data_IF_486181243329
#
_entry.id   IF_486181243329
#
_cell.length_a   1.000
_cell.length_b   1.000
_cell.length_c   1.000
_cell.angle_alpha   90.00
_cell.angle_beta   90.00
_cell.angle_gamma   90.00
#
_symmetry.space_group_name_H-M   'P 1'
#
loop_
_entity.id
_entity.type
_entity.pdbx_description
1 polymer ?
#
# COMPACT_ATOMS: atom_id res chain seq x y z
N UNK A 1 1.23 27.05 6.44
CA UNK A 1 0.24 26.59 6.11
C UNK A 1 -0.22 25.18 7.48
N UNK A 2 1.07 24.00 7.63
CA UNK A 2 0.80 22.82 8.51
C UNK A 2 1.28 23.31 9.93
N UNK A 3 1.59 24.35 10.65
CA UNK A 3 1.63 24.80 11.64
C UNK A 3 0.48 25.50 11.98
N UNK A 4 -0.13 26.15 11.41
CA UNK A 4 -1.23 27.22 11.29
C UNK A 4 -2.60 25.81 11.72
N UNK A 5 -2.75 24.88 10.81
CA UNK A 5 -3.63 23.43 10.56
C UNK A 5 -3.38 22.89 12.03
N UNK A 6 -2.34 22.86 12.77
CA UNK A 6 -2.03 22.09 14.31
C UNK A 6 -2.75 23.22 15.34
N UNK A 7 -2.31 24.27 15.15
CA UNK A 7 -2.30 24.93 16.37
C UNK A 7 -4.33 25.28 16.44
N UNK A 8 -4.76 25.56 15.28
CA UNK A 8 -6.43 25.27 14.89
C UNK A 8 -6.61 24.02 16.03
N UNK A 9 -6.31 22.55 15.55
CA UNK A 9 -6.93 21.59 15.97
C UNK A 9 -6.83 21.56 17.02
N UNK A 10 -5.18 21.77 17.75
CA UNK A 10 -4.92 22.31 19.33
C UNK A 10 -6.37 23.20 20.08
N UNK A 11 -6.42 24.05 19.63
CA UNK A 11 -7.27 24.76 20.11
C UNK A 11 -8.81 24.66 20.26
N UNK A 12 -9.25 23.58 19.46
CA UNK A 12 -10.53 22.79 19.22
C UNK A 12 -10.33 21.67 20.32
N UNK A 13 -9.31 21.08 20.96
CA UNK A 13 -8.73 19.88 21.55
C UNK A 13 -8.90 20.55 22.60
N UNK A 14 -9.21 21.64 23.42
CA UNK A 14 -8.48 21.84 24.48
C UNK A 14 -10.08 23.00 25.15
N UNK A 15 -10.82 23.86 24.57
CA UNK A 15 -12.02 24.73 24.25
C UNK A 15 -13.57 23.84 23.89
N UNK A 16 -13.85 23.37 25.26
CA UNK A 16 -15.22 22.76 25.29
C UNK A 16 -16.42 23.21 24.25
N UNK A 17 -16.35 24.70 24.83
CA UNK A 17 -16.88 25.57 23.81
C UNK A 17 -16.90 25.46 22.55
N UNK A 18 -15.51 25.84 21.56
CA UNK A 18 -15.76 25.57 20.38
C UNK A 18 -15.53 24.37 19.84
N UNK A 19 -15.19 22.94 20.91
CA UNK A 19 -15.68 21.88 20.04
C UNK A 19 -17.47 21.46 20.20
N UNK A 20 -18.10 21.70 20.84
CA UNK A 20 -19.63 22.06 21.03
C UNK A 20 -19.92 22.77 19.37
N UNK A 21 -19.43 24.15 19.37
CA UNK A 21 -19.67 25.51 18.76
C UNK A 21 -19.60 24.03 17.14
N UNK A 22 -18.60 23.08 17.17
CA UNK A 22 -17.93 22.90 16.02
C UNK A 22 -18.75 21.35 16.08
N UNK A 23 -19.42 20.47 16.58
CA UNK A 23 -19.92 19.44 16.53
C UNK A 23 -21.96 19.75 16.18
N UNK A 24 -22.08 20.99 16.62
CA UNK A 24 -23.43 21.44 16.41
C UNK A 24 -23.25 21.89 14.67
N UNK A 25 -22.50 22.52 14.20
CA UNK A 25 -22.30 22.92 12.79
C UNK A 25 -22.10 21.34 11.88
N UNK A 26 -21.50 20.98 12.65
CA UNK A 26 -21.03 19.35 11.73
C UNK A 26 -22.31 18.93 11.64
N UNK A 27 -23.55 18.32 12.40
CA UNK A 27 -24.47 17.62 12.32
C UNK A 27 -25.43 19.04 11.68
N UNK A 28 -25.15 19.90 11.66
CA UNK A 28 -26.16 20.66 10.96
C UNK A 28 -26.12 20.64 8.89
N UNK A 29 -24.22 20.42 8.46
CA UNK A 29 -23.96 20.26 7.45
C UNK A 29 -23.51 18.63 7.28
N UNK A 30 -24.50 17.34 7.79
CA UNK A 30 -24.36 16.08 7.93
C UNK A 30 -22.97 15.40 7.72
N UNK A 31 -21.39 16.26 8.39
CA UNK A 31 -20.22 15.90 8.32
C UNK A 31 -20.55 14.44 9.87
N UNK A 32 -20.29 13.72 9.00
CA UNK A 32 -20.25 12.42 10.00
C UNK A 32 -18.66 12.36 10.62
N UNK A 33 -17.53 12.82 10.22
CA UNK A 33 -16.43 12.96 10.98
C UNK A 33 -15.93 14.44 11.72
N UNK A 34 -15.29 14.24 12.79
CA UNK A 34 -15.06 15.41 13.30
C UNK A 34 -13.53 15.83 13.32
N UNK A 35 -12.96 16.99 13.91
CA UNK A 35 -11.30 17.54 13.19
C UNK A 35 -10.21 15.83 14.53
N UNK A 36 -9.49 15.27 13.35
CA UNK A 36 -8.79 14.16 13.48
C UNK A 36 -7.36 15.31 13.94
N UNK A 37 -6.95 14.98 15.46
CA UNK A 37 -5.46 15.12 16.05
C UNK A 37 -4.60 14.32 15.18
N UNK A 38 -3.70 15.05 14.63
CA UNK A 38 -2.67 14.73 13.66
C UNK A 38 -1.55 14.15 14.83
N UNK A 39 -1.83 12.74 14.34
CA UNK A 39 -0.42 11.88 14.91
C UNK A 39 0.61 11.82 14.88
N UNK A 40 1.67 11.57 15.72
CA UNK A 40 3.02 11.41 15.20
C UNK A 40 3.29 9.95 14.64
N UNK A 41 2.49 8.86 15.34
CA UNK A 41 2.51 7.33 14.47
C UNK A 41 1.94 7.66 13.11
N UNK A 42 0.77 7.80 12.87
CA UNK A 42 0.16 7.28 11.93
C UNK A 42 0.45 8.56 10.41
N UNK A 43 1.07 8.06 9.84
CA UNK A 43 1.61 9.18 8.61
C UNK A 43 0.15 9.57 7.50
N UNK A 44 -0.72 9.02 7.44
CA UNK A 44 -1.74 9.39 6.86
C UNK A 44 -2.65 10.86 7.39
N UNK A 45 -2.44 11.11 8.97
CA UNK A 45 -3.03 11.50 10.23
C UNK A 45 -3.39 13.08 9.27
N UNK A 46 -2.08 13.59 8.95
CA UNK A 46 -2.28 14.99 8.13
C UNK A 46 -2.92 15.05 7.13
N UNK A 47 -2.81 13.93 6.34
CA UNK A 47 -4.31 14.26 4.92
C UNK A 47 -5.55 14.23 5.93
N UNK A 48 -5.97 13.41 6.40
CA UNK A 48 -7.66 13.50 6.98
C UNK A 48 -7.75 14.87 7.78
N UNK A 49 -6.61 15.33 8.88
CA UNK A 49 -6.44 16.38 9.32
C UNK A 49 -6.73 17.45 8.23
N UNK A 50 -6.32 17.42 7.24
CA UNK A 50 -6.48 18.35 6.20
C UNK A 50 -7.62 18.57 5.29
N UNK A 51 -8.34 17.51 5.06
CA UNK A 51 -9.90 16.76 4.30
C UNK A 51 -10.45 17.86 5.25
N UNK A 52 -10.85 17.48 6.71
CA UNK A 52 -11.30 17.78 7.31
C UNK A 52 -11.17 19.45 7.84
N UNK A 53 -10.24 19.55 7.71
CA UNK A 53 -9.66 21.13 8.00
C UNK A 53 -10.77 21.77 6.99
N UNK A 54 -10.57 21.67 5.38
CA UNK A 54 -11.42 22.26 4.33
C UNK A 54 -12.78 22.27 4.47
N UNK A 55 -13.47 20.98 5.66
CA UNK A 55 -14.78 21.44 5.84
C UNK A 55 -15.46 21.98 7.00
N UNK A 56 -14.07 21.80 8.11
CA UNK A 56 -14.77 22.65 9.43
C UNK A 56 -14.38 24.05 9.44
N UNK A 57 -13.57 24.59 7.98
CA UNK A 57 -13.40 26.22 8.09
C UNK A 57 -14.52 27.26 7.56
N UNK A 58 -15.52 27.09 8.43
CA UNK A 58 -17.26 27.79 8.40
C UNK A 58 -16.67 29.34 9.15
N UNK A 59 -16.38 30.14 8.77
CA UNK A 59 -15.62 31.32 9.22
C UNK A 59 -16.28 31.87 10.26
N UNK A 60 -17.49 31.32 10.76
CA UNK A 60 -18.26 32.16 12.35
C UNK A 60 -17.44 30.94 13.48
N UNK A 61 -17.12 29.92 13.20
CA UNK A 61 -16.61 29.52 14.60
C UNK A 61 -15.11 29.67 15.23
N UNK A 62 -14.19 30.85 13.60
CA UNK A 62 -12.86 30.66 14.31
C UNK A 62 -12.93 32.20 14.63
N UNK A 63 -13.74 32.91 14.20
CA UNK A 63 -13.88 34.36 15.25
C UNK A 63 -13.85 34.43 16.44
N UNK A 64 -14.20 33.29 17.23
CA UNK A 64 -14.15 33.29 18.75
C UNK A 64 -12.62 32.70 19.06
N UNK A 65 -11.42 32.61 18.38
CA UNK A 65 -10.57 32.25 18.58
C UNK A 65 -9.56 33.27 19.65
N UNK A 66 -8.39 33.34 20.75
CA UNK A 66 -7.49 34.17 20.93
C UNK A 66 -6.28 34.20 20.61
N UNK A 67 -6.18 33.33 19.82
CA UNK A 67 -4.96 33.15 18.98
C UNK A 67 -4.40 34.10 17.43
N UNK A 68 -3.78 34.83 17.85
CA UNK A 68 -3.32 35.97 16.92
C UNK A 68 -3.75 35.54 15.72
N UNK A 69 -2.78 34.52 15.79
CA UNK A 69 -1.96 34.10 14.46
C UNK A 69 -2.97 33.43 13.84
N UNK A 70 -3.89 32.56 14.10
CA UNK A 70 -4.96 32.02 13.70
C UNK A 70 -5.98 32.85 13.32
N UNK A 71 -6.92 33.99 14.16
CA UNK A 71 -7.79 34.80 14.08
C UNK A 71 -6.92 35.98 12.44
N UNK A 72 -5.43 36.41 11.95
CA UNK A 72 -4.83 36.79 11.52
C UNK A 72 -5.14 36.14 10.28
N UNK A 73 -4.90 35.03 10.06
CA UNK A 73 -5.27 33.58 9.07
C UNK A 73 -6.62 34.24 8.65
N UNK A 74 -7.15 33.89 9.79
CA UNK A 74 -9.28 33.68 8.86
C UNK A 74 -9.39 35.02 8.64
N UNK A 75 -8.64 36.10 9.36
CA UNK A 75 -10.08 37.23 9.51
C UNK A 75 -9.84 38.40 8.17
N UNK A 76 -8.29 38.02 7.29
CA UNK A 76 -8.52 38.38 5.84
C UNK A 76 -9.25 37.48 4.87
N UNK A 77 -10.32 37.87 3.88
CA UNK A 77 -11.14 36.90 2.68
C UNK A 77 -9.29 36.67 1.86
N UNK A 78 -8.52 37.38 1.64
CA UNK A 78 -7.60 36.90 0.65
C UNK A 78 -6.30 35.88 1.78
N UNK A 79 -6.20 36.08 2.95
CA UNK A 79 -5.28 35.37 3.41
C UNK A 79 -6.42 33.66 3.92
N UNK A 80 -7.25 33.91 3.97
CA UNK A 80 -8.37 32.81 4.18
C UNK A 80 -8.17 31.90 2.99
N UNK A 81 -8.72 32.58 2.38
CA UNK A 81 -8.42 31.69 0.65
C UNK A 81 -7.15 30.93 0.48
N UNK A 82 -5.94 31.69 0.80
CA UNK A 82 -4.62 31.12 0.10
C UNK A 82 -4.56 30.34 1.20
N UNK A 83 -4.64 30.11 2.33
CA UNK A 83 -5.20 28.87 2.86
C UNK A 83 -6.03 27.76 2.98
N UNK A 84 -6.74 28.04 2.66
CA UNK A 84 -7.84 26.86 1.95
C UNK A 84 -7.21 26.34 0.31
N UNK A 85 -6.73 27.55 -0.26
CA UNK A 85 -5.94 26.86 -1.61
C UNK A 85 -4.77 25.86 -1.09
N UNK A 86 -4.07 26.12 -0.23
CA UNK A 86 -2.75 25.52 -0.08
C UNK A 86 -3.31 24.27 0.87
N UNK A 87 -4.43 24.01 1.87
CA UNK A 87 -5.05 22.83 1.94
C UNK A 87 -5.39 22.26 0.82
N UNK A 88 -6.56 22.21 -0.16
CA UNK A 88 -6.69 21.90 -0.93
C UNK A 88 -5.59 21.23 -2.15
N UNK A 89 -4.83 21.94 -2.18
CA UNK A 89 -3.56 21.78 -3.11
C UNK A 89 -2.63 20.34 -2.42
N UNK A 90 -2.44 20.64 -1.11
CA UNK A 90 -1.75 19.63 -0.43
C UNK A 90 -2.70 18.27 -0.11
N UNK A 91 -3.88 17.82 0.14
CA UNK A 91 -4.81 17.30 0.28
C UNK A 91 -4.40 16.55 -1.48
N UNK A 92 -4.98 17.01 -2.42
CA UNK A 92 -5.10 16.65 -3.94
C UNK A 92 -3.08 15.74 -4.26
N UNK A 93 -2.66 16.33 -4.02
CA UNK A 93 -0.86 15.73 -3.94
C UNK A 93 -1.09 14.19 -3.02
N UNK A 94 -1.56 14.38 -1.67
CA UNK A 94 -1.01 13.39 -1.05
C UNK A 94 -2.33 12.47 -0.63
N UNK A 95 -3.38 12.63 -1.16
CA UNK A 95 -4.54 11.93 -1.20
C UNK A 95 -4.02 10.21 -1.78
N UNK A 96 -3.85 10.08 -3.38
CA UNK A 96 -2.77 9.32 -3.49
C UNK A 96 -2.44 8.04 -2.95
N UNK A 97 -1.19 8.89 -2.22
CA UNK A 97 -0.43 8.11 -1.37
C UNK A 97 -0.97 7.34 0.13
N UNK A 98 -2.00 8.34 1.12
CA UNK A 98 -2.93 8.38 1.77
C UNK A 98 -4.00 7.41 1.70
N UNK A 99 -4.77 7.37 0.37
CA UNK A 99 -5.68 5.55 -0.08
C UNK A 99 -4.88 4.66 -0.34
N UNK A 100 -3.74 5.00 -1.13
CA UNK A 100 -2.70 3.59 -1.01
C UNK A 100 -2.06 3.33 0.05
N UNK A 101 -1.95 3.98 1.39
CA UNK A 101 -0.89 3.14 2.59
C UNK A 101 -2.60 2.63 3.78
N UNK A 102 -4.16 3.09 3.43
CA UNK A 102 -4.51 2.74 4.09
C UNK A 102 -5.00 1.74 3.37
N UNK A 103 -4.93 1.24 1.93
CA UNK A 103 -5.58 0.02 1.23
C UNK A 103 -4.50 -1.06 1.72
N UNK A 104 -3.47 -0.78 2.09
CA UNK A 104 -1.93 -1.97 2.80
C UNK A 104 -2.82 -1.92 3.59
N UNK A 105 -2.89 -1.52 4.67
CA UNK A 105 -3.72 -1.93 6.18
C UNK A 105 -4.69 -2.85 5.83
N UNK A 106 -5.27 -3.01 4.33
CA UNK A 106 -6.36 -4.10 4.74
C UNK A 106 -5.68 -5.81 4.67
N UNK A 107 -6.65 -6.59 5.14
CA UNK A 107 -5.89 -7.38 5.97
C UNK A 107 -5.35 -8.66 4.40
N UNK A 108 -6.16 -8.72 3.58
CA UNK A 108 -6.04 -9.56 2.29
C UNK A 108 -4.98 -8.66 1.41
N UNK A 109 -4.07 -8.11 1.64
CA UNK A 109 -2.93 -7.28 0.87
C UNK A 109 -1.99 -7.65 0.92
N UNK A 110 -1.46 -8.33 -0.09
CA UNK A 110 -0.45 -9.22 -0.45
C UNK A 110 1.18 -8.14 -1.65
N UNK A 111 2.17 -8.53 -1.48
CA UNK A 111 3.27 -8.02 -1.50
C UNK A 111 2.49 -7.69 -3.54
N UNK A 112 2.25 -7.95 -3.93
CA UNK A 112 1.48 -7.86 -5.57
C UNK A 112 1.15 -6.06 -5.49
N UNK A 113 0.03 -6.15 -4.48
CA UNK A 113 -0.75 -5.08 -4.10
C UNK A 113 -0.06 -3.92 -4.00
N UNK A 114 1.12 -3.92 -3.40
CA UNK A 114 2.40 -2.96 -2.76
C UNK A 114 3.32 -2.26 -4.18
N UNK A 115 3.02 -2.93 -5.66
CA UNK A 115 3.80 -2.69 -6.73
C UNK A 115 3.02 -1.67 -7.41
N UNK A 116 1.23 -2.93 -7.44
CA UNK A 116 0.02 -2.31 -8.01
C UNK A 116 -0.10 -0.67 -7.32
N UNK A 117 -0.28 -0.58 -6.00
CA UNK A 117 0.27 0.89 -5.28
C UNK A 117 0.93 2.16 -5.76
N UNK A 118 2.48 1.42 -5.93
CA UNK A 118 3.17 2.29 -6.57
C UNK A 118 2.85 2.92 -7.82
N UNK A 119 2.31 2.02 -8.62
CA UNK A 119 2.10 2.38 -10.01
C UNK A 119 0.63 3.12 -10.06
N UNK A 120 -0.26 2.47 -9.25
CA UNK A 120 -1.78 3.50 -9.48
C UNK A 120 -1.24 5.27 -8.69
N UNK A 121 -0.40 5.23 -7.55
CA UNK A 121 0.32 6.48 -7.04
C UNK A 121 0.99 7.56 -8.47
N UNK A 122 1.85 6.65 -8.99
CA UNK A 122 2.21 7.20 -10.28
C UNK A 122 1.38 7.72 -11.36
N UNK A 123 0.37 6.85 -11.64
CA UNK A 123 -0.44 7.75 -12.35
C UNK A 123 -1.31 8.19 -12.32
N UNK A 124 -2.06 8.26 -10.89
CA UNK A 124 -2.61 9.10 -10.41
C UNK A 124 -2.21 10.96 -9.83
N UNK A 125 -0.61 10.87 -9.44
CA UNK A 125 0.11 12.10 -9.26
C UNK A 125 0.19 12.78 -11.19
N UNK A 126 0.33 11.81 -12.04
CA UNK A 126 0.64 12.58 -13.54
C UNK A 126 -0.55 13.23 -14.20
N UNK A 127 -1.43 12.24 -13.47
CA UNK A 127 -2.96 13.06 -14.00
C UNK A 127 -3.85 14.17 -13.44
N UNK A 128 -2.74 14.66 -12.09
CA UNK A 128 -3.11 15.57 -11.19
C UNK A 128 -2.18 16.67 -11.83
N UNK A 129 -1.17 16.10 -12.02
CA UNK A 129 0.12 17.35 -12.86
C UNK A 129 0.09 17.77 -14.44
N UNK A 130 -0.65 17.11 -15.09
CA UNK A 130 -1.14 17.43 -16.30
C UNK A 130 -2.22 18.18 -16.27
N UNK A 131 -2.86 18.92 -15.30
CA UNK A 131 -3.94 19.39 -15.06
C UNK A 131 -3.60 20.83 -14.01
N UNK A 132 -2.66 21.47 -14.51
CA UNK A 132 -2.11 22.73 -13.63
C UNK A 132 -3.36 24.21 -13.38
N UNK A 133 -3.93 23.97 -14.46
CA UNK A 133 -5.61 25.01 -14.32
C UNK A 133 -6.15 24.65 -13.65
N UNK A 134 -6.82 23.06 -13.20
CA UNK A 134 -7.78 22.51 -12.37
C UNK A 134 -7.16 22.73 -10.80
N UNK A 135 -5.89 22.44 -10.62
CA UNK A 135 -5.18 22.52 -9.25
C UNK A 135 -4.66 23.87 -8.96
N UNK A 136 -4.08 24.51 -9.46
CA UNK A 136 -3.59 25.44 -9.40
C UNK A 136 -1.97 24.86 -8.56
N UNK A 137 -1.61 23.64 -8.79
CA UNK A 137 -0.19 23.30 -8.42
C UNK A 137 0.78 23.75 -9.50
N UNK A 138 1.71 24.50 -9.26
CA UNK A 138 2.88 25.01 -9.97
C UNK A 138 3.98 24.01 -10.30
N UNK A 139 3.64 23.80 -11.86
CA UNK A 139 5.02 23.08 -13.05
C UNK A 139 6.10 22.54 -11.97
N UNK A 140 6.88 23.90 -11.22
CA UNK A 140 8.02 23.62 -10.53
C UNK A 140 7.67 22.94 -9.51
N UNK A 141 6.65 21.98 -8.72
CA UNK A 141 6.02 22.09 -7.40
C UNK A 141 6.17 20.48 -7.78
N UNK A 142 5.46 20.48 -8.87
CA UNK A 142 4.47 18.72 -9.55
C UNK A 142 6.32 18.32 -10.05
N UNK A 143 7.27 18.49 -10.28
CA UNK A 143 8.28 18.24 -10.75
C UNK A 143 9.11 17.62 -9.95
N UNK A 144 9.01 18.87 -8.71
CA UNK A 144 9.69 18.30 -7.39
C UNK A 144 9.17 16.85 -6.71
N UNK A 145 7.88 16.65 -6.68
CA UNK A 145 7.43 15.89 -6.14
C UNK A 145 7.44 14.63 -7.24
N UNK A 146 7.43 14.60 -8.24
CA UNK A 146 7.25 13.50 -9.08
C UNK A 146 8.56 12.88 -8.95
N UNK A 147 9.94 14.04 -8.51
CA UNK A 147 11.20 13.30 -8.77
C UNK A 147 11.67 12.40 -7.24
N UNK A 148 11.18 13.01 -5.88
CA UNK A 148 10.76 12.71 -4.91
C UNK A 148 10.41 11.39 -4.66
N UNK A 149 9.14 11.46 -5.26
CA UNK A 149 8.44 9.66 -5.72
C UNK A 149 9.07 8.91 -6.15
N UNK A 150 9.78 9.06 -7.70
CA UNK A 150 10.51 8.50 -8.61
C UNK A 150 12.01 7.56 -7.69
N UNK A 151 12.37 8.40 -7.12
CA UNK A 151 13.58 8.89 -6.29
C UNK A 151 13.58 7.83 -4.92
N UNK A 152 12.30 7.79 -4.26
CA UNK A 152 11.67 6.55 -3.45
C UNK A 152 11.15 5.24 -4.12
N UNK A 153 10.76 5.27 -5.40
CA UNK A 153 10.30 4.51 -6.09
C UNK A 153 11.28 3.38 -6.43
N UNK A 154 12.60 3.92 -6.75
CA UNK A 154 13.68 3.06 -7.31
C UNK A 154 14.48 2.66 -6.18
N UNK A 155 14.80 3.36 -5.19
CA UNK A 155 14.64 2.89 -3.93
C UNK A 155 14.03 1.70 -3.22
N UNK A 156 13.24 1.64 -3.22
CA UNK A 156 12.32 0.68 -2.87
C UNK A 156 11.37 -0.39 -3.86
N UNK A 157 11.62 -0.44 -5.29
CA UNK A 157 11.19 -1.21 -6.01
C UNK A 157 12.63 -2.08 -6.89
N UNK A 158 13.05 -0.91 -7.60
CA UNK A 158 13.99 -1.53 -8.22
C UNK A 158 15.87 -1.76 -7.87
N UNK A 159 16.33 -0.99 -6.37
CA UNK A 159 17.33 -1.03 -5.84
C UNK A 159 17.27 -2.38 -4.66
N UNK A 160 15.73 -3.00 -4.61
CA UNK A 160 15.33 -3.74 -3.65
C UNK A 160 16.17 -5.08 -3.79
N UNK A 161 16.99 -5.47 -2.27
CA UNK A 161 17.99 -7.23 -2.87
C UNK A 161 17.45 -7.93 -2.89
N UNK A 162 15.82 -8.33 -2.92
CA UNK A 162 15.16 -9.44 -3.01
C UNK A 162 14.04 -9.23 -3.75
N UNK A 163 13.65 -7.89 -4.57
CA UNK A 163 12.63 -7.66 -5.77
C UNK A 163 11.52 -8.13 -5.32
N UNK A 164 11.21 -8.29 -4.35
CA UNK A 164 9.92 -9.17 -3.93
C UNK A 164 8.34 -8.71 -4.18
N UNK A 165 8.05 -7.39 -4.59
CA UNK A 165 7.10 -6.59 -4.79
C UNK A 165 6.66 -7.11 -6.59
N UNK A 166 8.04 -6.59 -6.97
CA UNK A 166 8.08 -6.61 -8.46
C UNK A 166 7.62 -8.45 -9.10
N UNK A 167 8.67 -9.17 -7.82
CA UNK A 167 8.23 -10.92 -8.40
C UNK A 167 6.78 -11.21 -7.73
N UNK A 168 6.35 -10.96 -7.03
CA UNK A 168 4.69 -10.81 -6.53
C UNK A 168 3.99 -10.75 -7.69
N UNK A 169 3.95 -9.15 -7.98
CA UNK A 169 3.29 -8.77 -9.03
C UNK A 169 3.07 -9.33 -10.29
N UNK A 170 4.38 -10.36 -10.97
CA UNK A 170 4.51 -10.89 -12.05
C UNK A 170 3.90 -12.28 -11.90
N UNK A 171 4.30 -13.15 -10.79
CA UNK A 171 3.58 -13.55 -10.41
C UNK A 171 2.12 -14.23 -9.92
N UNK A 172 1.43 -12.99 -9.53
CA UNK A 172 -0.32 -12.82 -9.92
C UNK A 172 -0.42 -13.11 -11.16
N UNK A 173 -1.02 -13.70 -11.36
CA UNK A 173 -1.95 -14.43 -12.62
C UNK A 173 -2.99 -13.26 -13.21
N UNK A 174 -3.26 -12.08 -12.57
CA UNK A 174 -4.12 -10.88 -12.99
C UNK A 174 -3.61 -10.16 -13.99
N UNK A 175 -2.21 -10.48 -13.55
CA UNK A 175 -1.13 -9.35 -14.15
C UNK A 175 -0.12 -9.18 -14.89
N UNK A 176 0.12 -10.91 -14.97
CA UNK A 176 1.49 -12.11 -15.77
C UNK A 176 1.49 -11.17 -17.54
N UNK A 177 0.32 -11.08 -17.88
CA UNK A 177 0.24 -10.78 -19.20
C UNK A 177 -0.10 -8.89 -19.51
N UNK A 178 0.08 -8.48 -18.41
CA UNK A 178 -0.41 -6.63 -18.32
C UNK A 178 0.74 -5.99 -19.16
N UNK A 179 0.59 -4.85 -19.61
CA UNK A 179 1.82 -4.07 -20.67
C UNK A 179 2.09 -3.50 -19.19
N UNK A 180 1.86 -3.40 -17.99
CA UNK A 180 2.58 -2.78 -17.03
C UNK A 180 4.27 -3.38 -16.13
N UNK A 181 4.38 -4.61 -16.98
CA UNK A 181 5.61 -5.06 -16.57
C UNK A 181 6.55 -5.02 -17.81
N UNK A 182 5.89 -4.52 -18.98
CA UNK A 182 6.59 -4.47 -20.14
C UNK A 182 7.42 -2.65 -20.29
N UNK A 183 7.08 -1.95 -19.44
CA UNK A 183 7.34 -0.80 -19.93
C UNK A 183 8.15 -0.36 -18.14
N UNK A 184 9.25 0.11 -17.78
CA UNK A 184 9.70 1.07 -16.91
C UNK A 184 8.66 1.79 -16.11
N UNK A 185 8.46 2.35 -15.31
CA UNK A 185 8.05 3.44 -14.51
C UNK A 185 8.69 4.63 -15.42
N UNK A 186 8.87 4.77 -16.45
CA UNK A 186 9.06 6.36 -16.91
C UNK A 186 8.27 7.31 -16.68
N UNK A 187 7.84 7.41 -15.55
CA UNK A 187 7.19 9.32 -15.34
C UNK A 187 8.17 10.49 -15.05
N UNK A 188 9.64 10.19 -15.52
CA UNK A 188 10.12 11.15 -16.08
C UNK A 188 11.70 11.26 -17.05
N UNK A 189 11.25 10.65 -17.95
CA UNK A 189 12.02 10.84 -19.21
C UNK A 189 11.59 10.54 -20.61
N UNK A 190 11.98 11.57 -21.30
CA UNK A 190 11.71 10.99 -22.92
C UNK A 190 12.83 10.14 -23.03
N UNK A 191 13.11 10.04 -24.44
CA UNK A 191 13.27 8.23 -24.76
C UNK A 191 14.64 8.67 -24.54
N UNK A 192 14.84 7.18 -23.37
CA UNK A 192 15.74 7.04 -22.85
C UNK A 192 16.22 6.17 -23.78
N UNK A 193 17.95 6.51 -24.44
CA UNK A 193 18.61 5.77 -25.62
C UNK A 193 19.38 4.85 -24.98
N UNK A 194 18.80 3.70 -24.45
CA UNK A 194 19.59 2.68 -24.06
C UNK A 194 20.52 2.00 -24.79
N UNK A 195 21.91 2.63 -24.53
CA UNK A 195 23.01 2.03 -25.44
C UNK A 195 23.25 1.02 -24.65
N UNK A 196 23.39 -0.39 -25.53
CA UNK A 196 23.51 -1.65 -25.88
C UNK A 196 24.94 -1.72 -24.84
N UNK A 197 24.98 -2.38 -24.01
CA UNK A 197 26.66 -2.76 -23.48
C UNK A 197 26.88 -4.04 -24.01
N UNK A 198 28.15 -3.45 -24.86
CA UNK A 198 29.08 -4.16 -25.67
C UNK A 198 29.60 -5.77 -24.92
N UNK A 199 28.76 -6.04 -23.80
CA UNK A 199 28.77 -7.24 -22.95
C UNK A 199 27.88 -8.26 -23.87
N UNK A 200 28.40 -9.27 -24.50
CA UNK A 200 27.89 -10.36 -25.46
C UNK A 200 27.65 -11.21 -24.05
N UNK A 201 25.86 -10.94 -24.14
CA UNK A 201 25.32 -12.57 -23.77
C UNK A 201 24.45 -12.88 -25.20
N UNK A 202 24.61 -13.55 -25.97
CA UNK A 202 23.88 -14.39 -26.62
C UNK A 202 22.78 -14.21 -26.60
N UNK A 203 21.79 -13.94 -27.99
CA UNK A 203 20.55 -14.33 -27.63
C UNK A 203 19.79 -15.23 -26.39
N UNK A 204 19.20 -15.14 -25.47
CA UNK A 204 18.77 -15.91 -23.93
C UNK A 204 17.15 -16.58 -24.99
N UNK A 205 17.16 -17.52 -25.43
CA UNK A 205 16.62 -17.95 -26.62
C UNK A 205 15.51 -17.45 -25.37
N UNK A 206 15.00 -18.62 -24.46
CA UNK A 206 14.41 -19.15 -23.31
C UNK A 206 13.37 -17.73 -23.36
N UNK A 207 14.42 -17.16 -22.75
CA UNK A 207 13.72 -15.30 -22.31
C UNK A 207 13.05 -14.25 -23.47
N UNK A 208 13.14 -14.73 -24.78
CA UNK A 208 13.15 -13.97 -25.88
C UNK A 208 11.45 -14.73 -26.37
N UNK A 209 11.16 -15.67 -26.15
CA UNK A 209 10.07 -16.21 -25.83
C UNK A 209 8.97 -16.24 -24.63
N UNK A 210 9.36 -15.18 -23.76
CA UNK A 210 8.03 -15.56 -22.94
C UNK A 210 7.85 -13.53 -23.40
N UNK A 211 6.43 -13.42 -23.46
CA UNK A 211 5.25 -12.53 -23.47
C UNK A 211 6.45 -10.69 -23.03
N UNK A 212 6.88 -11.08 -21.85
CA UNK A 212 7.45 -9.53 -21.23
C UNK A 212 8.80 -10.20 -20.81
N UNK A 213 9.97 -10.64 -22.19
CA UNK A 213 11.56 -10.82 -21.65
C UNK A 213 12.54 -10.26 -20.28
N UNK A 214 11.93 -8.55 -20.14
CA UNK A 214 12.28 -8.38 -19.48
C UNK A 214 12.30 -8.48 -17.75
N UNK A 215 10.74 -8.72 -17.51
CA UNK A 215 10.28 -9.01 -16.33
C UNK A 215 10.50 -10.77 -16.16
N UNK A 216 10.11 -11.39 -17.35
CA UNK A 216 10.66 -13.14 -17.00
C UNK A 216 12.22 -12.79 -16.87
N UNK A 217 13.12 -12.29 -17.26
CA UNK A 217 14.58 -12.36 -16.70
C UNK A 217 14.70 -11.51 -15.72
N UNK A 218 13.84 -10.58 -14.88
CA UNK A 218 14.37 -10.69 -13.49
C UNK A 218 13.50 -11.25 -12.58
N UNK A 219 12.53 -11.90 -13.02
CA UNK A 219 12.12 -13.23 -11.84
C UNK A 219 12.95 -14.16 -11.89
N UNK A 220 13.60 -14.70 -13.33
CA UNK A 220 14.25 -16.01 -12.78
C UNK A 220 15.39 -15.64 -12.38
N UNK A 221 16.22 -14.57 -12.16
CA UNK A 221 17.44 -13.76 -11.43
C UNK A 221 17.16 -14.10 -10.46
N UNK A 222 16.08 -13.99 -9.67
CA UNK A 222 15.47 -14.38 -8.33
C UNK A 222 15.20 -15.64 -8.26
N UNK A 223 15.05 -16.56 -8.94
CA UNK A 223 14.74 -17.99 -8.70
C UNK A 223 15.97 -19.07 -8.86
N UNK A 224 16.93 -18.04 -9.40
CA UNK A 224 18.66 -18.84 -9.33
C UNK A 224 18.83 -18.36 -8.14
N UNK A 225 18.69 -17.67 -7.25
CA UNK A 225 18.99 -17.16 -5.84
C UNK A 225 18.42 -17.40 -4.66
N UNK A 226 18.48 -18.94 -4.77
CA UNK A 226 17.32 -19.48 -3.41
C UNK A 226 18.18 -19.07 -2.34
N UNK A 227 17.55 -17.85 -1.58
CA UNK A 227 18.12 -17.94 -0.39
C UNK A 227 17.77 -19.71 0.65
N UNK A 228 18.88 -20.15 1.04
CA UNK A 228 19.30 -21.13 2.06
C UNK A 228 17.83 -21.16 3.21
N UNK A 229 17.51 -20.61 4.02
CA UNK A 229 16.26 -20.37 4.87
C UNK A 229 14.84 -20.51 4.73
N UNK A 230 14.74 -20.42 3.18
CA UNK A 230 13.14 -20.24 3.31
C UNK A 230 13.11 -21.58 1.78
N UNK A 231 13.81 -22.44 1.18
CA UNK A 231 13.86 -23.60 0.58
C UNK A 231 14.30 -25.08 0.96
N UNK A 232 14.18 -24.97 2.70
CA UNK A 232 14.83 -26.47 3.16
C UNK A 232 13.66 -27.62 3.05
N UNK A 233 12.08 -27.13 3.00
CA UNK A 233 11.24 -28.28 2.56
C UNK A 233 11.40 -28.55 0.92
N UNK A 234 11.54 -27.45 0.27
CA UNK A 234 11.79 -28.19 -1.07
C UNK A 234 12.79 -28.80 -1.44
N UNK A 235 14.06 -28.37 -0.70
CA UNK A 235 15.49 -29.56 -1.10
C UNK A 235 15.25 -30.72 -0.79
N UNK A 236 14.40 -30.60 0.59
CA UNK A 236 14.44 -32.19 1.05
C UNK A 236 13.78 -32.99 0.25
N UNK A 237 12.83 -32.59 -0.42
CA UNK A 237 11.83 -33.22 -1.50
C UNK A 237 12.45 -33.67 -2.71
N UNK A 238 13.28 -32.46 -3.33
CA UNK A 238 13.71 -32.72 -4.99
C UNK A 238 15.11 -32.98 -4.59
N UNK A 239 15.69 -33.54 -2.77
CA UNK A 239 16.84 -33.97 -3.43
C UNK A 239 18.47 -33.04 -3.23
N UNK A 240 18.37 -32.25 -4.09
CA UNK A 240 19.27 -31.11 -4.94
C UNK A 240 18.99 -30.00 -5.18
N UNK A 241 19.18 -28.68 -5.02
CA UNK A 241 18.47 -27.19 -5.22
C UNK A 241 19.29 -27.79 -7.07
N UNK A 242 19.98 -28.21 -7.34
CA UNK A 242 20.14 -27.79 -9.10
C UNK A 242 18.55 -28.51 -9.72
N UNK A 243 17.71 -29.73 -9.15
CA UNK A 243 16.91 -30.22 -9.51
C UNK A 243 15.62 -28.78 -9.51
N UNK A 244 15.83 -28.41 -8.78
CA UNK A 244 14.56 -26.84 -8.20
C UNK A 244 14.93 -26.13 -9.20
N UNK A 245 15.99 -25.78 -9.54
CA UNK A 245 16.82 -24.60 -10.39
C UNK A 245 15.96 -25.22 -11.92
N UNK A 246 16.32 -26.31 -12.52
CA UNK A 246 15.86 -27.50 -13.67
C UNK A 246 14.14 -26.81 -13.88
N UNK A 247 13.82 -27.28 -12.84
CA UNK A 247 12.28 -27.32 -13.01
C UNK A 247 11.45 -25.88 -12.95
N UNK A 248 12.23 -24.81 -11.83
CA UNK A 248 12.01 -23.56 -11.75
C UNK A 248 12.12 -22.35 -13.39
N UNK A 249 12.72 -22.80 -14.23
CA UNK A 249 12.95 -22.11 -15.58
C UNK A 249 11.28 -22.38 -16.83
N UNK A 250 11.41 -23.73 -17.01
CA UNK A 250 10.86 -24.29 -17.38
C UNK A 250 9.14 -23.86 -17.38
N UNK A 251 8.94 -23.83 -15.57
CA UNK A 251 7.62 -23.69 -15.33
C UNK A 251 7.14 -21.98 -15.16
N UNK A 252 8.30 -21.30 -15.07
CA UNK A 252 8.30 -20.13 -15.46
C UNK A 252 7.75 -19.21 -16.80
N UNK A 253 8.65 -20.26 -17.10
CA UNK A 253 8.60 -19.99 -19.45
C UNK A 253 6.47 -20.84 -18.94
N UNK A 254 6.17 -21.47 -19.39
CA UNK A 254 4.90 -21.90 -19.52
C UNK A 254 3.89 -21.17 -18.76
N UNK A 255 4.32 -20.55 -17.29
CA UNK A 255 3.43 -19.24 -16.87
C UNK A 255 3.41 -18.04 -17.22
N UNK A 256 4.69 -17.62 -17.92
CA UNK A 256 4.39 -16.42 -18.20
C UNK A 256 4.04 -16.63 -20.20
N UNK A 257 3.67 -17.92 -20.57
CA UNK A 257 3.22 -18.10 -21.71
C UNK A 257 1.48 -18.11 -21.36
N UNK A 258 0.76 -18.22 -20.10
CA UNK A 258 -0.04 -18.78 -19.72
C UNK A 258 -0.63 -20.42 -20.47
N UNK A 259 0.45 -21.34 -20.26
CA UNK A 259 0.19 -22.66 -20.77
C UNK A 259 -0.14 -23.33 -19.41
N UNK A 260 -0.82 -24.80 -19.97
CA UNK A 260 -1.41 -25.28 -19.05
C UNK A 260 -0.80 -25.75 -17.74
N UNK A 261 -0.50 -26.28 -16.36
CA UNK A 261 -2.18 -25.78 -15.80
C UNK A 261 -1.85 -24.01 -15.11
N UNK A 262 -1.24 -23.50 -15.82
CA UNK A 262 -1.60 -22.16 -16.02
C UNK A 262 -2.63 -20.82 -16.05
N UNK A 263 -3.51 -21.66 -16.95
CA UNK A 263 -4.47 -21.65 -17.69
C UNK A 263 -5.64 -20.91 -16.92
N UNK A 264 -5.96 -21.78 -15.88
CA UNK A 264 -6.85 -22.33 -15.22
C UNK A 264 -6.87 -20.76 -14.21
N UNK A 265 -8.15 -20.37 -14.30
CA UNK A 265 -8.73 -18.79 -13.68
C UNK A 265 -8.60 -18.85 -12.70
N UNK A 266 -8.52 -17.56 -11.76
CA UNK A 266 -8.54 -17.48 -10.60
C UNK A 266 -9.77 -17.73 -9.98
N UNK A 267 -10.66 -17.18 -10.77
CA UNK A 267 -12.12 -16.94 -10.05
C UNK A 267 -12.31 -16.54 -8.66
N UNK A 268 -13.27 -17.13 -7.91
CA UNK A 268 -13.32 -16.09 -6.91
C UNK A 268 -12.40 -16.55 -5.55
N UNK A 269 -11.30 -17.43 -5.88
CA UNK A 269 -10.40 -17.34 -5.03
C UNK A 269 -9.16 -17.17 -5.13
N UNK A 270 -8.79 -16.27 -4.00
CA UNK A 270 -7.26 -15.82 -3.19
C UNK A 270 -6.13 -16.11 -4.46
N UNK A 271 -5.37 -15.34 -4.80
CA UNK A 271 -4.16 -15.47 -5.43
C UNK A 271 -3.28 -16.68 -4.84
N UNK A 272 -3.09 -17.11 -3.78
CA UNK A 272 -2.47 -17.93 -2.66
C UNK A 272 -3.12 -19.16 -2.90
N UNK A 273 -4.63 -18.93 -2.48
CA UNK A 273 -5.49 -20.55 -2.67
C UNK A 273 -5.05 -21.16 -4.13
N UNK A 274 -5.32 -19.85 -5.26
CA UNK A 274 -4.67 -20.64 -6.43
C UNK A 274 -3.82 -21.15 -6.56
N UNK A 275 -2.27 -20.82 -6.30
CA UNK A 275 -0.96 -21.09 -6.05
C UNK A 275 -1.04 -22.57 -5.08
N UNK A 276 -2.12 -22.53 -3.90
CA UNK A 276 -1.95 -23.61 -3.18
C UNK A 276 -2.99 -25.28 -4.09
N UNK A 277 -3.14 -24.31 -4.89
CA UNK A 277 -3.92 -25.45 -5.35
C UNK A 277 -2.92 -26.11 -6.75
N UNK A 278 -2.39 -24.99 -7.54
CA UNK A 278 -1.53 -25.78 -8.45
C UNK A 278 -0.40 -26.57 -7.79
N UNK A 279 -0.31 -26.29 -6.83
CA UNK A 279 1.29 -26.76 -6.31
C UNK A 279 0.81 -28.56 -6.03
N UNK A 280 -0.36 -28.67 -6.04
CA UNK A 280 -0.57 -30.35 -6.54
C UNK A 280 -0.01 -30.93 -7.78
N UNK A 281 -0.07 -29.85 -8.53
CA UNK A 281 0.22 -30.20 -10.17
C UNK A 281 1.46 -30.48 -10.14
N UNK A 282 2.62 -31.95 -10.75
CA UNK A 282 3.49 -31.62 -10.90
C UNK A 282 4.45 -30.97 -11.90
N UNK A 283 3.85 -30.29 -13.05
CA UNK A 283 4.08 -29.13 -14.12
C UNK A 283 4.09 -27.49 -13.10
N UNK A 284 3.19 -27.51 -11.70
CA UNK A 284 3.70 -26.09 -11.39
C UNK A 284 4.38 -26.22 -10.36
N UNK A 285 4.58 -27.11 -9.07
CA UNK A 285 4.66 -27.55 -8.23
C UNK A 285 5.85 -26.23 -7.26
N UNK A 286 7.03 -26.45 -7.85
CA UNK A 286 8.09 -25.50 -7.76
C UNK A 286 8.17 -24.52 -7.95
N UNK A 287 7.83 -23.91 -8.77
CA UNK A 287 6.94 -22.49 -8.94
C UNK A 287 5.62 -21.79 -8.15
N UNK A 288 5.10 -22.87 -7.76
CA UNK A 288 3.78 -22.66 -6.55
C UNK A 288 4.35 -22.64 -5.50
N UNK A 289 5.24 -23.59 -5.21
CA UNK A 289 5.80 -23.57 -3.70
C UNK A 289 6.38 -22.07 -3.46
N UNK A 290 7.10 -21.64 -5.12
CA UNK A 290 7.87 -19.93 -4.06
C UNK A 290 6.96 -19.05 -4.11
N UNK A 291 5.85 -19.23 -5.19
CA UNK A 291 4.31 -17.53 -4.98
C UNK A 291 3.96 -17.78 -3.66
N UNK A 292 3.70 -19.12 -2.85
CA UNK A 292 3.11 -19.26 -1.83
C UNK A 292 3.23 -19.27 -0.61
N UNK A 293 4.98 -19.16 -0.69
CA UNK A 293 5.80 -18.26 0.12
C UNK A 293 6.00 -17.14 -0.30
N UNK A 294 5.93 -16.07 -1.28
CA UNK A 294 5.84 -14.85 -1.04
C UNK A 294 4.60 -14.38 -1.03
N UNK A 295 3.42 -14.62 -1.17
CA UNK A 295 1.64 -13.98 -0.95
C UNK A 295 1.74 -14.96 0.54
N UNK A 296 2.72 -15.45 1.16
CA UNK A 296 2.01 -15.78 2.86
C UNK A 296 3.00 -14.19 3.26
N UNK A 297 3.70 -13.48 2.92
CA UNK A 297 4.26 -12.42 3.65
C UNK A 297 3.92 -11.60 3.59
N UNK A 298 3.35 -11.01 5.14
CA UNK A 298 2.65 -10.01 5.38
C UNK A 298 3.21 -8.74 4.88
N UNK A 299 2.69 -7.80 4.04
CA UNK A 299 3.32 -7.00 3.06
C UNK A 299 3.63 -5.52 4.27
N UNK A 300 2.93 -5.41 5.55
CA UNK A 300 2.97 -4.66 6.60
C UNK A 300 2.73 -4.97 8.08
N UNK A 301 3.52 -4.25 8.99
CA UNK A 301 3.53 -4.93 10.62
C UNK A 301 1.96 -3.99 11.08
N UNK A 302 1.26 -3.54 10.48
CA UNK A 302 0.50 -3.44 10.96
C UNK A 302 -0.92 -4.09 11.76
N UNK A 303 -0.56 -5.40 11.46
CA UNK A 303 -1.72 -6.53 12.62
C UNK A 303 -1.04 -6.64 13.59
N UNK A 304 0.47 -6.19 13.60
CA UNK A 304 1.43 -6.35 14.73
C UNK A 304 1.08 -4.90 16.06
N UNK A 305 1.04 -3.69 14.97
CA UNK A 305 0.76 -2.64 14.98
C UNK A 305 -0.57 -2.51 16.00
N UNK A 306 -1.82 -3.25 15.36
CA UNK A 306 -2.87 -3.39 16.06
C UNK A 306 -2.87 -4.11 17.22
N UNK A 307 -2.47 -5.21 16.73
CA UNK A 307 -2.27 -6.18 18.24
C UNK A 307 -1.17 -5.19 19.35
N UNK A 308 -0.51 -4.69 19.17
CA UNK A 308 0.27 -4.02 20.24
C UNK A 308 -0.76 -2.67 20.54
N UNK A 309 -1.58 -1.85 19.81
CA UNK A 309 -2.80 -0.99 20.82
C UNK A 309 -3.88 -1.90 21.17
N UNK A 310 -4.03 -2.41 21.14
CA UNK A 310 -4.95 -3.66 22.37
C UNK A 310 -4.15 -4.17 23.00
N UNK A 311 -2.76 -4.52 23.45
CA UNK A 311 -2.11 -4.71 23.82
C UNK A 311 -2.06 -3.41 25.36
N UNK A 312 -1.86 -2.46 24.76
CA UNK A 312 -2.03 -0.72 25.63
C UNK A 312 -3.40 -0.78 25.89
N UNK A 313 -4.32 -0.73 25.35
CA UNK A 313 -5.70 -0.55 26.36
C UNK A 313 -5.96 -1.97 26.69
N UNK A 314 -5.84 -2.99 26.64
CA UNK A 314 -5.48 -4.08 27.98
C UNK A 314 -5.10 -3.79 29.01
N UNK A 315 -3.88 -3.05 28.60
CA UNK A 315 -2.64 -2.93 30.08
C UNK A 315 -2.65 -1.11 30.39
N UNK A 316 -3.87 -0.58 30.55
CA UNK A 316 -3.88 0.99 30.34
C UNK A 316 -3.27 1.12 31.91
N UNK A 317 -3.30 2.51 32.21
CA UNK A 317 -3.00 3.06 33.61
C UNK A 317 -4.20 2.63 34.65
N UNK A 318 -5.64 2.46 34.48
CA UNK A 318 -6.77 2.08 35.18
C UNK A 318 -6.74 0.47 35.59
N UNK A 319 -6.00 -0.05 34.44
CA UNK A 319 -5.72 -2.11 34.35
C UNK A 319 -4.53 -2.85 34.59
N UNK A 320 -3.65 -1.67 35.35
CA UNK A 320 -2.34 -2.20 36.06
C UNK A 320 -2.35 -3.47 36.68
N UNK A 321 -1.18 -4.54 36.19
CA UNK A 321 -0.51 -6.11 36.51
C UNK A 321 -1.50 -6.96 35.92
N UNK A 322 -1.61 -6.68 34.60
CA UNK A 322 -1.61 -8.13 34.01
C UNK A 322 -0.33 -8.61 33.77
N UNK A 323 -0.24 -10.09 34.16
CA UNK A 323 0.63 -10.83 33.32
C UNK A 323 0.88 -10.46 31.34
N UNK A 324 2.17 -10.67 31.04
CA UNK A 324 2.30 -10.84 29.87
C UNK A 324 1.30 -11.91 28.66
N UNK A 325 1.58 -13.43 29.29
CA UNK A 325 0.81 -14.27 29.25
C UNK A 325 -0.52 -14.19 29.40
N UNK A 326 -1.40 -13.58 30.30
CA UNK A 326 -2.34 -13.35 30.22
C UNK A 326 -2.86 -11.89 28.96
N UNK A 327 -2.41 -10.99 29.06
CA UNK A 327 -2.32 -10.17 27.79
C UNK A 327 -2.73 -10.83 26.22
N UNK A 328 -1.72 -11.83 25.98
CA UNK A 328 -1.31 -12.89 24.81
C UNK A 328 -2.48 -13.73 24.94
N UNK A 329 -2.78 -14.45 26.05
CA UNK A 329 -4.31 -15.08 25.72
C UNK A 329 -4.78 -14.43 25.22
N UNK A 330 -5.78 -13.26 26.00
CA UNK A 330 -6.92 -12.31 26.13
C UNK A 330 -7.02 -11.99 24.54
N UNK A 331 -5.71 -11.82 23.78
CA UNK A 331 -5.78 -11.45 22.23
C UNK A 331 -6.02 -12.16 21.47
N UNK A 332 -5.61 -13.58 21.62
CA UNK A 332 -5.72 -14.92 20.57
C UNK A 332 -7.06 -15.52 20.84
N UNK A 333 -7.55 -15.28 21.86
CA UNK A 333 -8.83 -15.63 22.02
C UNK A 333 -10.07 -14.76 21.30
N UNK A 334 -9.65 -13.53 21.82
CA UNK A 334 -10.08 -12.35 21.00
C UNK A 334 -9.96 -12.36 19.32
N UNK A 335 -8.88 -12.44 18.59
CA UNK A 335 -8.41 -12.95 17.39
C UNK A 335 -9.30 -14.12 16.61
N UNK A 336 -9.29 -15.27 17.81
CA UNK A 336 -10.28 -16.44 17.34
C UNK A 336 -11.57 -16.56 17.56
N UNK A 337 -12.04 -15.34 18.40
CA UNK A 337 -13.93 -15.23 18.04
C UNK A 337 -13.62 -14.41 17.16
N UNK A 338 -13.01 -13.06 16.90
CA UNK A 338 -13.05 -12.38 15.98
C UNK A 338 -12.83 -13.25 14.15
N UNK A 339 -12.39 -14.16 14.14
CA UNK A 339 -11.86 -15.14 13.02
C UNK A 339 -13.42 -15.79 12.60
N UNK A 340 -13.49 -16.76 13.79
CA UNK A 340 -14.92 -17.57 13.72
C UNK A 340 -16.25 -17.33 14.45
N UNK A 341 -16.56 -15.88 14.34
CA UNK A 341 -17.43 -15.24 14.55
C UNK A 341 -18.37 -14.99 13.09
N UNK A 342 -17.41 -14.38 12.11
CA UNK A 342 -17.71 -13.86 10.95
C UNK A 342 -18.08 -15.30 10.23
N UNK A 343 -17.83 -16.55 10.45
CA UNK A 343 -17.81 -18.03 9.66
C UNK A 343 -19.14 -18.18 10.10
N UNK A 344 -19.76 -18.13 11.45
CA UNK A 344 -20.73 -18.58 11.97
C UNK A 344 -21.95 -17.57 11.66
N UNK A 345 -21.88 -16.77 11.20
CA UNK A 345 -22.70 -15.28 10.72
C UNK A 345 -23.03 -15.89 9.38
N UNK A 346 -22.26 -15.91 8.50
CA UNK A 346 -22.56 -17.17 6.97
C UNK A 346 -23.07 -17.90 6.98
N UNK A 347 -22.55 -18.57 8.19
CA UNK A 347 -23.32 -20.46 8.40
C UNK A 347 -24.84 -19.76 7.92
N UNK A 348 -25.63 -19.12 9.14
CA UNK A 348 -26.87 -18.39 9.39
C UNK A 348 -27.80 -17.92 8.31
N UNK A 349 -26.92 -17.54 7.24
CA UNK A 349 -27.30 -16.74 6.20
C UNK A 349 -28.21 -18.01 4.97
N UNK A 350 -27.36 -18.91 4.95
CA UNK A 350 -27.42 -20.39 4.55
C UNK A 350 -28.29 -21.05 4.58
N UNK A 351 -29.40 -21.08 6.08
CA UNK A 351 -30.20 -21.94 6.44
C UNK A 351 -31.64 -21.29 6.87
N UNK A 352 -32.37 -20.22 5.18
CA UNK A 352 -33.21 -19.89 5.27
C UNK A 352 -33.81 -19.77 4.00
#
# INVERSE_FOLDING_TARGET
MMKLLKDTIKHFSHSTYSMTQLEQRRLEEEITEGLIKIGKTRFATHYSACVLGIHAFIGDVLMNLQNKDVIAAFSGQRANLEFQLALKQYSTIIGPLARSLWALEAAQTNAADVYMFWLAIAAELRDIFSRPEDTGIKQELAKKIIHIFLRRYKEFIDESPDDIYFIAAYLDPRYVNSEILNKPISVTSGPTITIPSLMNVGPDAEADMAPCPRAYKRVEAYGRRPSSAGIGRLVQQAKSVKVIAEEFSPQLLSYSRGEYPFTDPVGSKTVLEWWEDLAKHPKARTLAFFAIKIFSVLVNSMPDERTRLKITWFNSPLRINQKVSTLVNMIQVGQWYGIHQVSFSQWKVNIY
#
